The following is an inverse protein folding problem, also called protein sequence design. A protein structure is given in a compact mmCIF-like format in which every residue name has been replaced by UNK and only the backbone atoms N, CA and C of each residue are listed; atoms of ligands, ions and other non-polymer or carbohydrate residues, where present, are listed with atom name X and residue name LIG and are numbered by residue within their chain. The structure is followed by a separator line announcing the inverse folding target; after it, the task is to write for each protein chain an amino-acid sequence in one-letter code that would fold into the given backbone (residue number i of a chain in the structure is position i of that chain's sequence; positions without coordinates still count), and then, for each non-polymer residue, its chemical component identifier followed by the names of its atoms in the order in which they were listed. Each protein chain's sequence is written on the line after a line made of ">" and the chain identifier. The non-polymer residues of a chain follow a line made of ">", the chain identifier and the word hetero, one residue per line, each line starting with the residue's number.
data_IF_485855426983
#
_entry.id   IF_485855426983
#
_cell.length_a   1.000
_cell.length_b   1.000
_cell.length_c   1.000
_cell.angle_alpha   90.00
_cell.angle_beta   90.00
_cell.angle_gamma   90.00
#
_symmetry.space_group_name_H-M   'P 1'
#
loop_
_entity.id
_entity.type
_entity.pdbx_description
1 polymer ?
#
# COMPACT_ATOMS: atom_id res chain seq x y z
N UNK A 1 -16.52 27.41 -4.59
CA UNK A 1 -15.59 26.60 -3.74
C UNK A 1 -16.30 24.73 -3.52
N UNK A 2 -17.14 24.25 -4.45
CA UNK A 2 -17.96 23.20 -4.51
C UNK A 2 -17.34 22.36 -3.60
N UNK A 3 -17.16 22.09 -1.96
CA UNK A 3 -16.72 20.97 -1.62
C UNK A 3 -16.84 19.81 -2.33
N UNK A 4 -16.17 19.18 -2.79
CA UNK A 4 -15.79 17.67 -3.18
C UNK A 4 -16.30 16.88 -2.40
N UNK A 5 -17.42 16.69 -1.41
CA UNK A 5 -17.88 15.61 -0.23
C UNK A 5 -18.23 14.64 -1.41
N UNK A 6 -17.38 13.90 -1.84
CA UNK A 6 -17.81 12.25 -2.37
C UNK A 6 -17.87 11.23 -1.38
N UNK A 7 -19.03 10.58 -0.81
CA UNK A 7 -18.87 9.48 -0.34
C UNK A 7 -18.24 8.18 -1.38
N UNK A 8 -17.29 7.40 -1.05
CA UNK A 8 -17.03 6.59 -1.98
C UNK A 8 -17.70 5.36 -1.82
N UNK A 9 -18.22 5.06 -3.25
CA UNK A 9 -18.87 3.45 -2.56
C UNK A 9 -17.99 2.48 -2.01
N UNK A 10 -18.29 1.37 -1.63
CA UNK A 10 -17.68 0.50 -1.08
C UNK A 10 -16.26 0.22 -1.86
N UNK A 11 -16.83 -0.45 -3.43
CA UNK A 11 -15.98 -0.77 -3.87
C UNK A 11 -15.13 -0.05 -4.70
N UNK A 12 -15.06 1.67 -4.76
CA UNK A 12 -14.39 2.06 -4.75
C UNK A 12 -13.31 2.48 -3.87
N UNK A 13 -13.53 2.54 -1.99
CA UNK A 13 -12.42 2.68 -1.52
C UNK A 13 -12.06 1.06 -1.39
N UNK A 14 -12.07 0.37 -1.76
CA UNK A 14 -11.44 -0.57 -1.91
C UNK A 14 -10.42 -0.60 -2.87
N UNK A 15 -11.19 -0.01 -4.26
CA UNK A 15 -10.03 -0.04 -5.40
C UNK A 15 -8.90 0.61 -5.33
N UNK A 16 -9.37 1.76 -4.48
CA UNK A 16 -8.65 3.21 -4.17
C UNK A 16 -7.42 3.24 -2.82
N UNK A 17 -8.05 2.59 -2.22
CA UNK A 17 -7.36 2.45 -0.77
C UNK A 17 -6.75 1.26 -0.11
N UNK A 18 -7.77 0.25 -0.07
CA UNK A 18 -7.13 -0.98 0.44
C UNK A 18 -6.47 -1.86 -0.32
N UNK A 19 -6.96 -1.96 -1.75
CA UNK A 19 -5.74 -3.28 -2.71
C UNK A 19 -4.39 -2.44 -2.69
N UNK A 20 -4.44 -0.87 -3.25
CA UNK A 20 -2.79 -0.49 -3.34
C UNK A 20 -2.37 -0.55 -2.21
N UNK A 21 -2.57 -0.13 -0.77
CA UNK A 21 -2.46 -0.51 0.32
C UNK A 21 -1.81 -1.85 0.73
N UNK A 22 -2.42 -3.05 0.61
CA UNK A 22 -2.02 -4.43 0.22
C UNK A 22 -0.91 -4.67 -0.22
N UNK A 23 -1.06 -4.02 -1.59
CA UNK A 23 0.29 -4.42 -2.71
C UNK A 23 1.23 -3.80 -2.47
N UNK A 24 1.51 -3.00 -1.19
CA UNK A 24 2.70 -2.18 -0.62
C UNK A 24 3.10 -2.61 0.30
N UNK A 25 1.96 -2.85 1.04
CA UNK A 25 2.49 -3.89 2.35
C UNK A 25 3.29 -4.97 2.16
N UNK A 26 2.99 -6.07 1.11
CA UNK A 26 3.56 -6.96 0.42
C UNK A 26 5.05 -6.98 -0.23
N UNK A 27 4.75 -5.70 -1.15
CA UNK A 27 6.50 -5.62 -1.59
C UNK A 27 7.18 -5.20 -0.77
N UNK A 28 6.84 -4.11 0.45
CA UNK A 28 8.02 -3.82 1.38
C UNK A 28 8.26 -5.68 2.56
N UNK A 29 7.09 -6.02 2.36
CA UNK A 29 7.90 -7.06 3.45
C UNK A 29 8.40 -8.16 2.29
N UNK A 30 8.15 -8.86 0.98
CA UNK A 30 8.89 -9.15 0.33
C UNK A 30 11.00 -8.26 -0.35
N UNK A 31 10.53 -7.42 -0.30
CA UNK A 31 11.90 -6.45 0.02
C UNK A 31 12.82 -6.58 1.20
N UNK A 32 12.28 -6.21 2.26
CA UNK A 32 13.09 -5.92 3.64
C UNK A 32 13.02 -7.30 4.51
N UNK A 33 12.23 -8.54 4.27
CA UNK A 33 12.57 -9.39 5.25
C UNK A 33 13.10 -10.35 3.75
N UNK A 34 12.65 -11.06 2.92
CA UNK A 34 13.20 -11.80 1.85
C UNK A 34 14.24 -11.70 1.31
N UNK A 35 14.74 -10.24 1.07
CA UNK A 35 15.51 -9.83 0.21
C UNK A 35 15.20 -9.88 -1.23
N UNK A 36 14.04 -9.45 -1.85
CA UNK A 36 13.61 -9.90 -3.44
C UNK A 36 13.54 -8.65 -3.84
N UNK A 37 14.35 -8.83 -5.47
CA UNK A 37 14.36 -7.58 -5.94
C UNK A 37 13.32 -7.19 -6.15
N UNK A 38 12.60 -5.31 -6.79
CA UNK A 38 12.21 -5.18 -7.12
C UNK A 38 11.39 -5.72 -8.42
N UNK A 39 11.86 -6.42 -9.57
CA UNK A 39 12.03 -7.04 -10.79
C UNK A 39 11.22 -7.86 -10.46
N UNK A 40 11.55 -8.92 -9.56
CA UNK A 40 10.79 -10.19 -8.97
C UNK A 40 9.53 -10.12 -8.28
N UNK A 41 9.70 -9.03 -7.48
CA UNK A 41 8.41 -8.62 -6.71
C UNK A 41 7.09 -8.16 -7.77
N UNK A 42 7.12 -8.24 -8.66
CA UNK A 42 6.74 -7.42 -9.65
C UNK A 42 5.73 -8.41 -10.44
N UNK A 43 6.99 -9.65 -10.71
CA UNK A 43 6.08 -10.67 -11.36
C UNK A 43 5.47 -11.49 -10.41
N UNK A 44 6.12 -11.52 -9.01
CA UNK A 44 4.71 -12.30 -8.11
C UNK A 44 3.61 -11.86 -7.64
N UNK A 45 3.69 -10.34 -8.02
CA UNK A 45 2.72 -9.65 -7.10
C UNK A 45 0.84 -9.20 -8.82
N UNK A 46 2.31 -9.88 -10.00
CA UNK A 46 1.34 -9.50 -10.83
C UNK A 46 1.24 -8.03 -11.40
N UNK A 47 1.99 -7.12 -11.24
CA UNK A 47 1.93 -5.74 -11.91
C UNK A 47 3.64 -5.11 -12.26
N UNK A 48 3.69 -3.90 -12.41
CA UNK A 48 4.46 -3.27 -13.40
C UNK A 48 5.79 -3.27 -12.21
N UNK A 49 7.39 -3.02 -12.67
CA UNK A 49 8.32 -2.71 -11.77
C UNK A 49 8.12 -1.48 -11.65
N UNK A 50 7.59 -0.34 -12.36
CA UNK A 50 7.05 0.79 -11.94
C UNK A 50 6.01 1.01 -11.08
N UNK A 51 4.98 0.52 -10.72
CA UNK A 51 3.65 0.35 -9.92
C UNK A 51 4.52 -0.38 -8.37
N UNK A 52 5.45 -1.23 -8.74
CA UNK A 52 6.12 -1.34 -7.35
C UNK A 52 7.16 -0.54 -6.63
N UNK A 53 8.15 0.18 -7.40
CA UNK A 53 8.73 1.39 -7.31
C UNK A 53 8.03 2.45 -6.91
N UNK A 54 6.76 2.67 -7.22
CA UNK A 54 5.70 3.33 -6.39
C UNK A 54 5.26 3.61 -5.43
N UNK A 55 5.00 1.86 -5.28
CA UNK A 55 4.90 1.38 -3.65
C UNK A 55 5.92 1.84 -2.49
N UNK A 56 7.06 1.64 -3.10
CA UNK A 56 8.03 2.65 -2.22
C UNK A 56 8.52 3.43 -2.15
N UNK A 57 8.06 4.50 -2.75
CA UNK A 57 8.47 6.03 -3.24
C UNK A 57 6.94 6.80 -2.33
N UNK A 58 5.71 5.71 -3.02
CA UNK A 58 4.43 6.30 -2.04
C UNK A 58 4.13 6.95 -0.55
N UNK A 59 3.41 7.47 -0.32
CA UNK A 59 2.19 7.18 1.10
C UNK A 59 1.64 6.43 0.75
N UNK A 60 1.75 5.23 1.61
CA UNK A 60 1.21 4.17 2.21
C UNK A 60 -0.49 5.06 2.01
N UNK A 61 -1.66 3.92 1.35
CA UNK A 61 -2.89 4.86 2.13
C UNK A 61 -3.50 4.56 3.65
N UNK A 62 -4.29 5.37 3.62
CA UNK A 62 -4.37 5.69 4.80
C UNK A 62 -3.49 5.47 6.06
N UNK A 63 -2.91 6.21 7.05
CA UNK A 63 -1.51 5.27 7.82
C UNK A 63 -2.57 4.03 9.01
N UNK A 64 -3.78 4.95 9.16
CA UNK A 64 -4.84 4.17 10.39
C UNK A 64 -4.89 2.89 9.44
N UNK A 65 -5.42 3.01 8.48
CA UNK A 65 -5.63 1.47 7.75
C UNK A 65 -4.69 0.61 7.34
N UNK A 66 -3.83 1.03 7.13
CA UNK A 66 -1.92 0.28 7.64
C UNK A 66 -1.46 -0.16 8.10
N UNK A 67 -2.21 0.31 9.71
CA UNK A 67 -1.74 0.08 10.90
C UNK A 67 -2.77 -0.94 11.48
N UNK A 68 -4.32 -0.59 11.10
CA UNK A 68 -5.46 -1.84 10.97
C UNK A 68 -4.32 -3.13 10.35
N UNK A 69 -4.79 -2.89 9.45
CA UNK A 69 -4.02 -3.90 8.40
C UNK A 69 -2.71 -5.23 9.25
N UNK A 70 -2.20 -4.35 9.24
CA UNK A 70 -0.80 -4.83 10.27
C UNK A 70 -1.49 -5.37 11.55
N UNK A 71 -2.05 -5.23 11.81
CA UNK A 71 -2.24 -5.22 13.55
C UNK A 71 -1.40 -5.04 14.68
N UNK A 72 -0.82 -4.08 14.38
CA UNK A 72 -0.10 -3.46 15.05
C UNK A 72 -0.57 -2.14 16.12
N UNK A 73 -0.11 -2.38 17.63
CA UNK A 73 -0.49 -1.08 18.27
C UNK A 73 -0.53 0.30 18.19
N UNK A 74 -1.38 1.51 18.01
CA UNK A 74 -0.68 2.71 18.08
C UNK A 74 0.50 3.46 18.49
N UNK A 75 1.43 3.38 17.95
CA UNK A 75 2.87 4.35 18.24
C UNK A 75 3.75 3.41 17.70
N UNK A 76 4.56 3.37 16.63
CA UNK A 76 5.59 3.14 15.63
C UNK A 76 5.67 3.98 14.08
N UNK A 77 7.13 4.83 14.69
CA UNK A 77 7.32 5.37 13.12
C UNK A 77 7.07 4.76 11.66
N UNK A 78 6.92 5.63 10.93
CA UNK A 78 6.14 5.21 9.42
C UNK A 78 7.40 5.23 8.81
N UNK A 79 8.24 4.21 9.05
CA UNK A 79 9.60 3.97 8.04
C UNK A 79 9.27 2.47 7.25
N UNK A 80 8.08 2.75 6.25
CA UNK A 80 7.83 2.20 5.16
C UNK A 80 7.88 2.50 4.12
#
# INVERSE_FOLDING_TARGET
>A
MIIRLIMLLPAEIESKSLIPALRAILAKDLAKKHNIREDQISKMLGVTQAAISNYFRGKPGDPKLIEKLLGRKTGCNYDY
#
